data_IF_784911375630
#
_entry.id   IF_784911375630
#
_cell.length_a   1.000
_cell.length_b   1.000
_cell.length_c   1.000
_cell.angle_alpha   90.00
_cell.angle_beta   90.00
_cell.angle_gamma   90.00
#
_symmetry.space_group_name_H-M   'P 1'
#
loop_
_entity.id
_entity.type
_entity.pdbx_description
1 polymer ?
#
# COMPACT_ATOMS: atom_id res chain seq x y z
N UNK A 1 -7.99 9.83 -0.27
CA UNK A 1 -6.58 10.08 -1.23
C UNK A 1 -6.35 8.80 -1.49
N UNK A 2 -6.37 7.36 -1.00
CA UNK A 2 -5.76 5.72 -0.96
C UNK A 2 -5.72 5.76 -2.55
N UNK A 3 -6.62 5.84 -2.98
CA UNK A 3 -7.21 5.44 -4.46
C UNK A 3 -6.08 6.53 -5.14
N UNK A 4 -5.94 7.79 -4.91
CA UNK A 4 -5.25 8.61 -5.81
C UNK A 4 -4.06 8.22 -5.67
N UNK A 5 -3.58 8.23 -4.23
CA UNK A 5 -2.09 7.90 -4.22
C UNK A 5 -1.43 6.15 -4.09
N UNK A 6 -2.32 5.25 -4.79
CA UNK A 6 -2.52 4.45 -5.48
C UNK A 6 -2.11 4.23 -7.09
N UNK A 7 -2.70 5.18 -7.50
CA UNK A 7 -2.81 5.50 -9.14
C UNK A 7 -1.20 6.57 -9.52
N UNK A 8 -1.12 7.19 -8.48
CA UNK A 8 0.37 8.02 -8.74
C UNK A 8 1.48 6.76 -8.28
N UNK A 9 1.38 6.10 -7.58
CA UNK A 9 2.39 4.83 -7.42
C UNK A 9 2.45 4.03 -8.86
N UNK A 10 1.34 3.65 -9.19
CA UNK A 10 1.55 2.92 -10.06
C UNK A 10 1.54 3.57 -11.79
N UNK A 11 1.94 4.78 -12.00
CA UNK A 11 2.36 5.87 -12.95
C UNK A 11 3.78 5.84 -12.99
N UNK A 12 4.06 6.07 -11.41
CA UNK A 12 5.43 6.15 -11.08
C UNK A 12 6.20 4.65 -11.31
N UNK A 13 5.67 3.51 -10.71
CA UNK A 13 6.49 2.46 -10.98
C UNK A 13 6.62 2.00 -12.52
N UNK A 14 5.47 1.88 -13.42
CA UNK A 14 5.22 2.18 -15.11
C UNK A 14 6.79 3.09 -15.66
N UNK A 15 6.65 4.32 -15.17
CA UNK A 15 7.91 4.73 -15.93
C UNK A 15 9.04 4.42 -15.52
N UNK A 16 9.32 4.37 -13.55
CA UNK A 16 10.55 3.95 -13.20
C UNK A 16 11.39 2.18 -13.72
N UNK A 17 10.42 1.53 -13.61
CA UNK A 17 10.35 0.31 -13.83
C UNK A 17 9.27 -0.39 -15.11
N UNK A 18 9.79 -0.03 -16.25
CA UNK A 18 9.00 -0.52 -17.44
C UNK A 18 8.79 -1.85 -17.92
N UNK A 19 9.78 -3.01 -17.09
CA UNK A 19 9.77 -4.20 -17.38
C UNK A 19 9.14 -5.17 -16.11
N UNK A 20 8.94 -4.17 -15.29
CA UNK A 20 7.73 -4.70 -14.27
C UNK A 20 6.78 -4.81 -14.48
N UNK A 21 6.31 -6.27 -14.03
CA UNK A 21 4.09 -6.39 -14.13
C UNK A 21 3.75 -6.06 -13.44
N UNK A 22 2.86 -5.16 -13.27
CA UNK A 22 1.91 -4.69 -12.51
C UNK A 22 0.57 -4.94 -12.44
N UNK A 23 0.03 -5.19 -11.23
CA UNK A 23 -1.52 -5.80 -10.84
C UNK A 23 -1.82 -4.80 -11.13
N UNK A 24 -3.39 -4.19 -11.40
CA UNK A 24 -4.17 -3.50 -9.94
C UNK A 24 -5.21 -4.07 -9.94
N UNK A 25 -5.52 -4.42 -8.39
CA UNK A 25 -6.66 -5.49 -8.12
C UNK A 25 -7.63 -4.88 -7.33
N UNK A 26 -8.42 -4.30 -7.76
CA UNK A 26 -9.61 -3.81 -7.08
C UNK A 26 -11.06 -4.52 -6.75
N UNK A 27 -11.30 -4.52 -5.61
CA UNK A 27 -12.00 -5.39 -5.40
C UNK A 27 -13.54 -4.84 -4.22
N UNK A 28 -14.80 -5.60 -4.44
CA UNK A 28 -15.86 -4.29 -3.70
C UNK A 28 -15.75 -2.64 -4.31
N UNK A 29 -15.05 -2.25 -5.35
CA UNK A 29 -14.64 -1.09 -5.95
C UNK A 29 -16.06 -0.13 -6.44
N UNK A 30 -16.28 0.63 -6.62
CA UNK A 30 -17.57 1.03 -7.76
C UNK A 30 -17.52 1.28 -9.27
N UNK A 31 -17.87 0.63 -10.26
CA UNK A 31 -17.54 0.32 -11.06
C UNK A 31 -16.91 2.03 -12.20
N UNK A 32 -17.27 3.38 -11.53
CA UNK A 32 -16.59 4.58 -11.83
C UNK A 32 -15.01 4.55 -11.79
N UNK A 33 -14.57 4.19 -10.69
CA UNK A 33 -13.31 4.19 -9.52
C UNK A 33 -12.81 3.35 -10.77
N UNK A 34 -13.23 1.70 -10.92
CA UNK A 34 -12.85 1.42 -11.67
C UNK A 34 -11.86 1.49 -13.56
N UNK A 35 -13.23 2.22 -14.14
CA UNK A 35 -13.06 2.92 -15.21
C UNK A 35 -11.85 3.97 -14.95
N UNK A 36 -12.27 5.03 -14.37
CA UNK A 36 -11.31 6.33 -13.89
C UNK A 36 -9.62 5.43 -13.81
N UNK A 37 -9.54 4.25 -13.10
CA UNK A 37 -8.14 3.42 -12.88
C UNK A 37 -7.81 3.18 -14.31
N UNK A 38 -8.41 2.03 -15.06
CA UNK A 38 -8.09 2.21 -16.37
C UNK A 38 -7.92 2.99 -17.44
N UNK A 39 -8.24 4.14 -17.35
CA UNK A 39 -7.93 5.41 -18.23
C UNK A 39 -7.25 6.03 -18.14
N UNK A 40 -6.38 5.82 -16.59
CA UNK A 40 -5.61 6.55 -15.86
C UNK A 40 -4.14 5.99 -16.01
N UNK A 41 -3.79 4.76 -16.48
CA UNK A 41 -2.91 3.98 -15.92
C UNK A 41 -2.97 2.83 -17.39
N UNK A 42 -1.92 2.98 -18.19
CA UNK A 42 -1.55 1.85 -19.50
C UNK A 42 -0.30 1.59 -19.52
N UNK A 43 0.24 0.75 -19.83
CA UNK A 43 1.19 0.13 -20.43
C UNK A 43 0.79 -1.49 -21.05
N UNK A 44 1.69 -2.02 -21.13
CA UNK A 44 2.32 -3.24 -21.95
C UNK A 44 2.09 -4.38 -20.85
N UNK A 45 3.12 -4.10 -19.52
CA UNK A 45 2.42 -4.99 -18.48
C UNK A 45 1.89 -4.68 -17.40
N UNK A 46 0.74 -3.91 -17.72
CA UNK A 46 0.07 -3.47 -16.95
C UNK A 46 -1.44 -4.51 -17.18
N UNK A 47 -2.13 -4.90 -15.73
CA UNK A 47 -3.58 -5.14 -15.87
C UNK A 47 -3.87 -4.51 -15.04
N UNK A 48 -5.40 -4.62 -15.33
CA UNK A 48 -6.90 -4.25 -14.00
C UNK A 48 -7.29 -5.03 -13.90
N UNK A 49 -7.55 -5.47 -13.11
CA UNK A 49 -8.24 -6.99 -12.70
C UNK A 49 -9.45 -6.27 -11.68
N UNK A 50 -10.30 -6.73 -11.50
CA UNK A 50 -11.64 -6.12 -10.57
C UNK A 50 -12.51 -6.87 -10.33
N UNK A 51 -13.30 -6.81 -9.44
CA UNK A 51 -14.45 -7.17 -9.12
C UNK A 51 -15.65 -6.23 -8.03
N UNK A 52 -16.53 -5.29 -8.91
CA UNK A 52 -17.32 -4.56 -8.60
C UNK A 52 -18.42 -4.91 -7.41
N UNK A 53 -18.69 -3.91 -6.47
CA UNK A 53 -19.23 -3.94 -5.49
C UNK A 53 -20.94 -4.46 -5.57
N UNK A 54 -21.51 -4.61 -6.47
CA UNK A 54 -22.69 -5.60 -7.55
C UNK A 54 -22.03 -6.77 -6.89
N UNK A 55 -21.24 -7.19 -7.24
CA UNK A 55 -20.97 -8.74 -7.78
C UNK A 55 -20.78 -9.68 -6.09
N UNK A 56 -20.97 -11.26 -6.21
CA UNK A 56 -21.23 -11.77 -4.88
C UNK A 56 -19.85 -11.53 -4.81
N UNK A 57 -19.96 -12.13 -3.25
CA UNK A 57 -18.60 -12.21 -2.26
C UNK A 57 -17.88 -12.94 -2.41
N UNK A 58 -17.98 -14.50 -3.47
CA UNK A 58 -17.20 -15.32 -3.91
C UNK A 58 -16.57 -15.21 -5.25
N UNK A 59 -17.43 -14.03 -5.87
CA UNK A 59 -16.53 -13.58 -7.28
C UNK A 59 -15.22 -12.82 -6.57
N UNK A 60 -15.53 -11.87 -5.51
CA UNK A 60 -14.23 -11.10 -5.08
C UNK A 60 -13.30 -12.16 -4.45
N UNK A 61 -13.16 -13.21 -3.50
CA UNK A 61 -12.83 -14.22 -3.36
C UNK A 61 -12.00 -15.23 -4.91
N UNK A 62 -12.59 -15.31 -5.43
CA UNK A 62 -12.21 -16.06 -6.57
C UNK A 62 -11.36 -15.26 -7.92
N UNK A 63 -11.50 -14.19 -7.83
CA UNK A 63 -10.62 -12.67 -8.59
C UNK A 63 -9.24 -12.63 -7.69
N UNK A 64 -9.38 -12.39 -6.52
CA UNK A 64 -7.62 -12.65 -5.54
C UNK A 64 -7.03 -13.78 -6.03
N UNK A 65 -7.91 -15.17 -6.22
CA UNK A 65 -7.11 -16.15 -5.96
C UNK A 65 -6.77 -16.70 -7.18
N UNK A 66 -7.30 -16.07 -8.48
CA UNK A 66 -6.90 -15.69 -9.50
C UNK A 66 -5.31 -14.70 -9.85
N UNK A 67 -5.34 -13.64 -9.12
CA UNK A 67 -4.68 -13.00 -9.56
C UNK A 67 -3.17 -13.22 -8.74
N UNK A 68 -3.53 -13.61 -7.36
CA UNK A 68 -2.39 -14.25 -6.77
C UNK A 68 -1.63 -15.44 -7.94
N UNK A 69 -2.56 -16.69 -8.15
CA UNK A 69 -1.94 -17.13 -9.73
C UNK A 69 -1.30 -17.35 -10.63
N UNK A 70 -1.85 -15.92 -10.84
CA UNK A 70 -1.17 -15.37 -12.23
C UNK A 70 0.11 -14.69 -11.63
N UNK A 71 0.41 -13.98 -10.75
CA UNK A 71 1.54 -13.32 -10.34
C UNK A 71 2.53 -14.42 -9.88
N UNK A 72 2.56 -15.48 -9.18
CA UNK A 72 3.16 -16.59 -9.03
C UNK A 72 4.01 -17.53 -10.46
N UNK A 73 2.50 -16.79 -11.32
CA UNK A 73 3.12 -17.68 -12.66
C UNK A 73 4.31 -16.90 -13.06
N UNK A 74 4.34 -15.78 -13.82
CA UNK A 74 4.73 -14.77 -13.99
C UNK A 74 6.07 -14.79 -12.84
N UNK A 75 6.33 -14.70 -12.12
CA UNK A 75 7.22 -14.45 -10.77
C UNK A 75 8.37 -15.73 -11.28
N UNK A 76 7.48 -17.01 -11.56
CA UNK A 76 8.35 -18.60 -11.70
C UNK A 76 8.90 -18.22 -13.23
N UNK A 77 8.36 -17.37 -13.63
CA UNK A 77 9.08 -17.30 -15.81
C UNK A 77 10.33 -15.98 -15.18
N UNK A 78 10.66 -15.73 -13.92
CA UNK A 78 11.53 -14.40 -13.69
C UNK A 78 11.19 -13.40 -14.03
N UNK A 79 9.78 -13.05 -13.64
CA UNK A 79 9.14 -11.51 -13.88
C UNK A 79 9.51 -10.76 -12.83
N UNK A 80 9.59 -9.41 -12.65
CA UNK A 80 9.34 -8.86 -11.15
C UNK A 80 7.72 -8.34 -11.77
N UNK A 81 6.91 -8.68 -10.38
CA UNK A 81 5.53 -8.68 -10.31
C UNK A 81 5.13 -7.45 -9.34
N UNK A 82 4.26 -6.58 -9.61
CA UNK A 82 3.89 -5.70 -8.19
C UNK A 82 2.21 -5.69 -8.17
N UNK A 83 1.46 -6.28 -7.24
CA UNK A 83 -0.02 -5.81 -7.27
C UNK A 83 -0.08 -4.73 -6.54
N UNK A 84 -0.69 -3.99 -6.69
CA UNK A 84 -1.61 -2.86 -6.00
C UNK A 84 -3.33 -3.63 -5.37
N UNK A 85 -3.29 -3.62 -4.56
CA UNK A 85 -4.60 -4.24 -4.07
C UNK A 85 -5.44 -2.98 -3.47
N UNK A 86 -6.67 -2.62 -4.11
CA UNK A 86 -7.61 -1.72 -3.09
C UNK A 86 -8.96 -2.19 -3.02
N UNK A 87 -9.41 -2.78 -1.79
CA UNK A 87 -8.20 -3.01 -0.39
C UNK A 87 -8.90 -4.70 -0.04
N UNK A 88 -7.29 -4.79 1.06
CA UNK A 88 -7.26 -5.98 1.87
C UNK A 88 -8.88 -5.85 2.87
N UNK A 89 -8.80 -4.90 3.40
CA UNK A 89 -10.46 -5.32 4.19
C UNK A 89 -11.59 -5.52 3.97
N UNK A 90 -11.54 -5.42 2.25
CA UNK A 90 -13.24 -5.52 1.38
C UNK A 90 -12.71 -7.09 0.95
N UNK A 91 -11.39 -7.57 0.70
CA UNK A 91 -11.43 -8.92 0.40
C UNK A 91 -11.11 -9.88 1.91
N UNK A 92 -11.54 -9.00 2.91
CA UNK A 92 -11.38 -9.86 4.08
C UNK A 92 -12.75 -10.06 4.76
N UNK A 93 -13.35 -9.16 4.53
CA UNK A 93 -14.60 -9.13 4.62
C UNK A 93 -15.70 -10.03 3.22
N UNK A 94 -15.52 -9.99 2.04
CA UNK A 94 -15.64 -11.31 1.39
C UNK A 94 -15.32 -12.70 1.88
N UNK A 95 -14.24 -12.89 2.35
CA UNK A 95 -14.10 -14.21 2.68
C UNK A 95 -14.91 -14.67 4.12
N UNK A 96 -15.21 -13.50 5.00
CA UNK A 96 -15.85 -13.85 5.65
C UNK A 96 -17.66 -13.80 5.74
N UNK A 97 -17.79 -13.70 4.82
CA UNK A 97 -19.21 -13.95 4.24
C UNK A 97 -19.25 -15.42 3.38
N UNK A 98 -17.94 -15.87 3.02
CA UNK A 98 -17.66 -17.39 2.52
C UNK A 98 -17.26 -18.33 2.83
N UNK A 99 -16.73 -18.33 4.21
CA UNK A 99 -15.71 -19.31 4.90
C UNK A 99 -17.12 -19.70 5.58
N UNK A 100 -17.00 -21.03 5.79
CA UNK A 100 -17.59 -22.01 7.30
C UNK A 100 -17.00 -21.00 8.49
N UNK A 101 -18.13 -21.23 9.03
CA UNK A 101 -18.52 -20.76 10.56
C UNK A 101 -17.19 -21.38 11.39
N UNK A 102 -15.68 -20.73 12.17
CA UNK A 102 -15.41 -21.27 12.63
C UNK A 102 -15.64 -22.23 13.98
N UNK A 103 -16.92 -21.67 14.18
CA UNK A 103 -17.63 -21.52 16.01
C UNK A 103 -16.98 -20.16 16.09
N UNK A 104 -15.92 -19.49 16.04
CA UNK A 104 -15.28 -18.44 17.21
C UNK A 104 -15.45 -17.16 16.46
N UNK A 105 -15.82 -16.17 17.07
CA UNK A 105 -15.61 -14.80 16.66
C UNK A 105 -14.73 -13.67 17.23
N UNK A 106 -14.10 -12.85 16.26
CA UNK A 106 -13.26 -11.91 16.54
C UNK A 106 -14.40 -10.57 17.25
N UNK A 107 -13.51 -9.24 17.36
CA UNK A 107 -14.37 -8.19 17.74
C UNK A 107 -14.94 -7.55 16.08
N UNK A 108 -16.15 -7.05 15.93
CA UNK A 108 -16.62 -6.38 14.77
C UNK A 108 -17.54 -7.85 13.97
N UNK A 109 -17.43 -9.23 14.49
CA UNK A 109 -17.93 -9.79 13.48
C UNK A 109 -17.13 -11.23 12.46
N UNK A 110 -15.91 -10.75 12.80
CA UNK A 110 -15.44 -11.15 11.98
C UNK A 110 -14.78 -12.80 12.38
N UNK A 111 -15.12 -13.76 11.14
CA UNK A 111 -14.27 -15.12 11.60
C UNK A 111 -13.01 -15.07 11.36
N UNK A 112 -12.39 -15.55 12.59
CA UNK A 112 -10.73 -15.85 12.20
C UNK A 112 -10.45 -16.81 11.16
N UNK A 113 -10.90 -17.71 10.80
CA UNK A 113 -10.78 -18.73 9.11
C UNK A 113 -11.31 -17.98 8.14
N UNK A 114 -11.53 -16.42 7.98
CA UNK A 114 -11.86 -15.29 6.91
C UNK A 114 -10.04 -14.86 6.48
N UNK A 115 -9.22 -14.67 7.58
CA UNK A 115 -7.70 -14.23 7.71
C UNK A 115 -6.74 -15.29 7.17
N UNK A 116 -7.36 -15.97 7.14
CA UNK A 116 -6.21 -17.12 6.81
C UNK A 116 -5.64 -17.03 5.32
N UNK A 117 -6.65 -16.91 4.71
CA UNK A 117 -6.52 -16.86 2.70
C UNK A 117 -6.08 -15.21 2.40
N UNK A 118 -6.48 -14.41 3.08
CA UNK A 118 -6.12 -13.09 2.49
C UNK A 118 -4.53 -12.77 3.51
N UNK A 119 -4.24 -13.69 4.28
CA UNK A 119 -2.79 -13.34 4.81
C UNK A 119 -1.90 -14.38 4.02
N UNK A 120 -2.20 -15.32 3.51
CA UNK A 120 -1.30 -16.23 2.37
C UNK A 120 -1.66 -15.47 1.20
N UNK A 121 -2.14 -14.59 1.02
CA UNK A 121 -2.19 -13.84 -0.46
C UNK A 121 -1.07 -12.72 -0.25
N UNK A 122 -1.49 -12.10 1.14
CA UNK A 122 -0.66 -10.61 1.28
C UNK A 122 1.25 -11.31 1.80
N UNK A 123 1.05 -12.22 2.59
CA UNK A 123 2.02 -12.45 2.66
C UNK A 123 3.03 -13.45 1.58
N UNK A 124 2.42 -14.17 0.29
CA UNK A 124 2.81 -13.92 -0.74
C UNK A 124 4.09 -13.35 -1.32
N UNK A 125 4.35 -12.09 -0.64
CA UNK A 125 5.48 -11.43 -1.22
C UNK A 125 6.80 -11.33 -0.79
N UNK A 126 7.66 -11.84 -1.59
CA UNK A 126 8.94 -11.91 -1.57
C UNK A 126 10.23 -11.47 -2.90
N UNK A 127 10.94 -11.83 -2.64
CA UNK A 127 12.32 -11.82 -3.39
C UNK A 127 12.72 -13.64 -3.81
N UNK A 128 12.40 -13.68 -5.25
CA UNK A 128 13.44 -15.26 -5.15
C UNK A 128 14.66 -15.11 -5.10
N UNK A 129 15.26 -16.33 -5.19
CA UNK A 129 16.66 -16.59 -5.39
C UNK A 129 17.08 -16.91 -6.32
N UNK A 130 16.38 -17.42 -7.33
CA UNK A 130 16.53 -17.48 -8.63
C UNK A 130 16.50 -16.68 -10.04
N UNK A 131 15.76 -15.31 -9.32
CA UNK A 131 15.28 -14.33 -10.20
C UNK A 131 13.71 -14.04 -10.26
N UNK A 132 13.21 -13.00 -10.08
CA UNK A 132 12.18 -12.49 -9.94
C UNK A 132 11.41 -11.87 -8.62
N UNK A 133 10.53 -11.04 -8.52
CA UNK A 133 10.19 -10.80 -7.27
C UNK A 133 8.44 -10.55 -7.01
N UNK A 134 7.98 -10.80 -5.97
CA UNK A 134 6.58 -10.28 -5.85
C UNK A 134 6.79 -9.22 -4.72
N UNK A 135 5.81 -8.54 -5.45
CA UNK A 135 5.74 -7.09 -4.63
C UNK A 135 4.31 -6.64 -4.39
N UNK A 136 3.87 -6.46 -2.62
CA UNK A 136 2.17 -6.36 -2.95
C UNK A 136 1.94 -5.20 -1.81
N UNK A 137 1.34 -4.39 -2.23
CA UNK A 137 1.06 -3.08 -1.49
C UNK A 137 -0.51 -3.14 -1.62
N UNK A 138 -1.22 -3.23 -0.43
CA UNK A 138 -2.63 -3.19 -0.11
C UNK A 138 -3.20 -1.75 0.46
N UNK A 139 -4.17 -1.61 0.21
CA UNK A 139 -4.90 -0.35 1.02
C UNK A 139 -5.28 -1.07 1.90
N UNK A 140 -5.32 -0.60 3.53
CA UNK A 140 -6.27 -0.73 4.79
C UNK A 140 -7.44 0.30 5.03
N UNK A 141 -8.34 -0.36 5.30
CA UNK A 141 -9.67 0.79 5.95
C UNK A 141 -9.37 1.30 7.32
N UNK A 142 -8.87 1.90 8.06
CA UNK A 142 -8.58 2.42 9.15
C UNK A 142 -10.02 3.50 9.74
N UNK A 143 -10.45 3.73 10.79
CA UNK A 143 -11.10 5.06 11.26
C UNK A 143 -12.41 5.27 10.53
N UNK A 144 -12.95 3.95 9.82
CA UNK A 144 -14.37 4.08 9.64
C UNK A 144 -15.15 3.81 10.43
N UNK A 145 -15.17 3.50 11.60
CA UNK A 145 -16.04 3.58 12.66
C UNK A 145 -16.80 2.05 12.99
N UNK A 146 -15.91 1.05 11.91
CA UNK A 146 -16.17 -0.44 12.08
C UNK A 146 -15.36 -1.25 12.68
N UNK A 147 -15.54 -1.55 13.94
CA UNK A 147 -15.14 -2.42 14.43
C UNK A 147 -14.14 -3.85 13.62
N UNK A 148 -15.02 -4.46 12.65
CA UNK A 148 -14.38 -5.33 11.88
C UNK A 148 -13.01 -4.70 10.98
N UNK A 149 -13.53 -3.31 10.22
CA UNK A 149 -12.35 -3.33 9.75
C UNK A 149 -10.99 -2.87 10.90
N UNK A 150 -11.05 -2.35 12.12
CA UNK A 150 -9.92 -2.47 13.11
C UNK A 150 -9.60 -3.36 13.50
N UNK A 151 -10.11 -4.47 13.50
CA UNK A 151 -9.52 -5.66 13.77
C UNK A 151 -8.87 -6.38 12.34
N UNK A 152 -9.22 -5.98 11.58
CA UNK A 152 -8.60 -6.51 10.13
C UNK A 152 -7.00 -5.70 10.03
N UNK A 153 -7.23 -4.21 10.32
CA UNK A 153 -5.91 -3.44 10.42
C UNK A 153 -4.94 -3.67 11.04
N UNK A 154 -5.41 -4.43 12.50
CA UNK A 154 -4.37 -4.72 13.25
C UNK A 154 -3.99 -6.08 12.82
N UNK A 155 -4.78 -6.78 12.20
CA UNK A 155 -4.21 -8.35 11.75
C UNK A 155 -3.16 -8.64 10.81
N UNK A 156 -3.26 -7.30 9.98
CA UNK A 156 -3.12 -7.36 8.95
C UNK A 156 -1.35 -6.25 9.17
N UNK A 157 -1.70 -5.20 9.85
CA UNK A 157 -0.17 -4.62 10.48
C UNK A 157 1.17 -5.50 10.86
N UNK A 158 0.71 -6.62 11.47
CA UNK A 158 1.94 -7.51 11.88
C UNK A 158 2.31 -8.36 10.74
N UNK A 159 1.72 -8.13 9.97
CA UNK A 159 2.22 -9.42 8.17
C UNK A 159 3.08 -8.27 7.63
N UNK A 160 2.82 -7.05 7.28
CA UNK A 160 3.37 -6.24 6.24
C UNK A 160 4.77 -5.92 7.08
N UNK A 161 6.07 -5.11 6.11
CA UNK A 161 7.00 -4.97 6.28
C UNK A 161 7.24 -3.04 6.37
N UNK A 162 6.34 -2.51 5.32
CA UNK A 162 6.05 -1.01 5.53
C UNK A 162 4.34 -0.91 5.90
N UNK A 163 4.44 0.58 5.85
CA UNK A 163 2.89 0.97 6.95
C UNK A 163 3.09 2.42 6.81
N UNK A 164 2.61 2.93 5.67
CA UNK A 164 1.86 4.53 5.53
C UNK A 164 0.43 4.61 5.48
N UNK A 165 0.74 5.65 6.46
CA UNK A 165 -0.45 6.31 7.15
C UNK A 165 -0.67 7.87 6.53
N UNK A 166 -2.58 7.33 6.55
CA UNK A 166 -2.73 8.84 5.83
C UNK A 166 -3.79 9.47 6.78
N UNK A 167 -3.61 11.34 6.77
CA UNK A 167 -4.34 11.47 7.79
C UNK A 167 -5.57 12.55 7.30
N UNK A 168 -6.69 12.22 7.51
CA UNK A 168 -8.13 12.54 7.47
C UNK A 168 -7.63 14.39 7.54
N UNK A 169 -7.46 14.62 8.07
CA UNK A 169 -6.88 16.14 9.06
C UNK A 169 -6.01 17.08 8.27
N UNK A 170 -5.29 16.24 7.65
CA UNK A 170 -4.80 16.83 6.21
C UNK A 170 -5.21 16.88 5.20
N UNK A 171 -5.94 15.74 4.80
CA UNK A 171 -6.66 15.92 3.58
C UNK A 171 -7.82 17.23 3.81
N UNK A 172 -8.49 16.70 4.44
CA UNK A 172 -9.50 18.18 5.22
C UNK A 172 -8.93 19.74 4.87
N UNK A 173 -7.71 20.11 4.86
CA UNK A 173 -7.13 21.07 4.63
C UNK A 173 -6.24 21.03 3.56
N UNK A 174 -6.94 20.29 2.85
CA UNK A 174 -6.12 20.28 1.36
C UNK A 174 -4.90 20.15 1.33
N UNK A 175 -3.66 19.58 1.94
CA UNK A 175 -2.58 18.64 2.07
C UNK A 175 -2.06 17.55 1.78
N UNK A 176 -1.76 17.69 0.68
CA UNK A 176 -1.41 16.76 -0.42
C UNK A 176 0.23 15.83 -1.21
N UNK A 177 0.73 14.89 -0.38
CA UNK A 177 -0.24 13.73 -0.55
C UNK A 177 -0.09 13.98 1.43
N UNK A 178 -1.70 13.36 1.90
CA UNK A 178 -1.85 13.41 3.32
C UNK A 178 -1.02 12.39 4.05
N UNK A 179 0.04 12.39 4.11
CA UNK A 179 0.80 11.39 4.43
C UNK A 179 1.22 11.54 6.06
N UNK A 180 0.96 10.81 7.15
CA UNK A 180 1.19 10.88 8.53
C UNK A 180 2.70 10.40 8.69
N UNK A 181 3.76 11.14 8.16
CA UNK A 181 4.97 10.90 8.53
C UNK A 181 5.81 10.34 9.61
N UNK A 182 5.49 10.82 10.84
CA UNK A 182 5.88 10.22 12.04
C UNK A 182 4.99 8.74 11.85
N UNK A 183 4.17 8.28 11.70
CA UNK A 183 3.28 7.00 11.48
C UNK A 183 3.48 6.15 10.83
N UNK A 184 4.27 6.73 9.85
CA UNK A 184 4.83 5.60 8.37
C UNK A 184 6.05 5.60 8.43
N UNK A 185 6.41 4.20 8.19
CA UNK A 185 7.77 3.45 8.08
C UNK A 185 7.92 2.11 7.34
N UNK A 186 9.06 1.49 7.24
CA UNK A 186 9.31 0.35 6.87
C UNK A 186 10.49 -0.24 8.15
N UNK A 187 10.25 -1.55 8.12
CA UNK A 187 11.08 -2.31 9.05
C UNK A 187 12.62 -2.26 9.01
N UNK A 188 13.15 -2.30 7.43
CA UNK A 188 14.58 -2.37 7.10
C UNK A 188 14.70 -1.31 6.23
N UNK A 189 14.64 -0.11 6.62
CA UNK A 189 14.95 0.87 5.87
C UNK A 189 16.41 0.74 5.63
N UNK A 190 17.11 0.34 6.38
CA UNK A 190 18.98 0.10 6.32
C UNK A 190 19.03 -0.87 4.86
N UNK A 191 18.40 -1.85 4.22
CA UNK A 191 18.77 -2.81 3.18
C UNK A 191 17.89 -1.60 2.05
N UNK A 192 17.05 -0.52 2.01
CA UNK A 192 16.57 0.04 1.09
C UNK A 192 17.27 1.20 0.52
N UNK A 193 17.70 2.14 1.60
CA UNK A 193 18.58 3.33 1.60
C UNK A 193 20.02 3.55 1.41
N UNK A 194 20.90 4.33 0.95
CA UNK A 194 22.51 4.51 1.32
C UNK A 194 22.44 5.20 1.93
N UNK A 195 23.45 4.93 2.52
CA UNK A 195 24.29 5.47 4.06
C UNK A 195 24.03 6.80 3.99
N UNK A 196 23.99 7.66 3.60
CA UNK A 196 23.37 9.28 3.44
C UNK A 196 22.37 9.62 3.28
N UNK A 197 21.41 8.75 2.57
CA UNK A 197 20.22 8.70 2.88
C UNK A 197 19.44 8.67 4.14
N UNK A 198 20.04 7.53 4.93
CA UNK A 198 20.09 6.91 6.21
C UNK A 198 20.03 7.92 7.24
N UNK A 199 20.86 8.56 7.09
CA UNK A 199 21.58 9.97 7.92
C UNK A 199 20.50 11.24 7.87
N UNK A 200 19.72 11.18 6.53
CA UNK A 200 19.56 12.42 6.11
C UNK A 200 18.03 11.93 6.50
N UNK A 201 17.43 10.47 6.90
CA UNK A 201 16.33 10.32 7.15
C UNK A 201 16.11 10.46 9.03
N UNK A 202 17.31 10.00 9.78
CA UNK A 202 17.36 10.00 10.66
C UNK A 202 17.57 11.63 11.45
N UNK A 203 17.91 12.57 10.68
CA UNK A 203 18.04 13.64 11.07
C UNK A 203 16.68 14.41 10.65
N UNK A 204 15.92 14.66 9.65
CA UNK A 204 14.54 15.09 9.62
C UNK A 204 13.74 14.18 10.32
N UNK A 205 13.68 12.43 10.84
CA UNK A 205 12.73 12.24 12.46
C UNK A 205 13.01 13.06 13.22
N UNK A 206 14.46 13.14 13.78
CA UNK A 206 14.83 13.34 15.24
C UNK A 206 14.43 14.98 15.26
N UNK A 207 14.35 15.44 13.71
CA UNK A 207 13.53 17.08 14.24
C UNK A 207 11.98 17.36 13.84
N UNK A 208 11.54 16.38 13.44
CA UNK A 208 10.32 16.61 13.41
C UNK A 208 9.32 15.66 14.89
N UNK A 209 10.43 15.28 15.64
CA UNK A 209 9.77 14.66 17.02
C UNK A 209 9.59 15.68 17.59
N UNK A 210 8.12 15.17 18.22
CA UNK A 210 7.17 16.60 18.84
C UNK A 210 6.45 17.26 18.04
N UNK A 211 6.58 17.44 16.72
CA UNK A 211 6.03 18.29 15.96
C UNK A 211 4.75 17.68 15.91
N UNK A 212 3.46 18.40 15.44
CA UNK A 212 1.89 18.30 14.88
C UNK A 212 2.32 17.36 13.77
N UNK A 213 1.75 16.58 13.12
CA UNK A 213 1.75 15.83 11.76
C UNK A 213 1.39 17.11 10.36
N UNK A 214 1.01 18.14 10.64
CA UNK A 214 0.61 19.29 9.59
C UNK A 214 1.48 19.60 9.76
N UNK A 215 2.25 20.34 10.41
CA UNK A 215 3.73 21.02 10.64
C UNK A 215 4.80 20.21 10.53
N UNK A 216 4.61 18.98 10.50
CA UNK A 216 5.89 17.91 10.04
C UNK A 216 5.81 18.19 8.26
N UNK A 217 4.38 17.63 7.28
CA UNK A 217 4.04 17.70 6.56
C UNK A 217 4.48 19.30 5.46
N UNK A 218 4.17 20.06 5.86
CA UNK A 218 4.44 21.63 5.89
C UNK A 218 5.97 21.85 5.47
N UNK A 219 6.91 21.55 6.16
CA UNK A 219 8.23 21.76 6.39
C UNK A 219 8.49 21.22 5.41
N UNK A 220 7.98 19.43 5.34
CA UNK A 220 9.13 18.58 4.31
C UNK A 220 8.28 18.78 3.09
N UNK A 221 7.40 19.32 2.88
CA UNK A 221 6.86 19.65 1.42
C UNK A 221 7.44 21.34 0.65
N UNK A 222 7.49 22.01 2.12
CA UNK A 222 8.64 23.24 2.08
C UNK A 222 9.85 22.98 1.40
N UNK A 223 10.34 21.62 1.63
CA UNK A 223 12.24 21.60 1.48
C UNK A 223 11.85 20.65 0.13
N UNK A 224 10.91 19.57 -0.41
CA UNK A 224 11.03 19.26 -1.52
C UNK A 224 10.57 20.23 -2.70
N UNK A 225 9.68 21.51 -2.58
CA UNK A 225 9.42 22.83 -3.18
C UNK A 225 11.20 23.40 -3.81
N UNK A 226 12.10 23.12 -2.97
CA UNK A 226 13.43 24.02 -3.11
C UNK A 226 14.18 23.21 -3.76
N UNK A 227 14.22 21.95 -3.98
CA UNK A 227 15.04 21.24 -4.20
C UNK A 227 14.27 19.89 -5.61
N UNK A 228 15.21 19.83 -6.23
CA UNK A 228 14.67 19.37 -7.71
C UNK A 228 15.26 18.07 -7.73
N UNK A 229 15.91 17.13 -6.76
CA UNK A 229 15.58 15.67 -7.32
C UNK A 229 16.32 15.16 -5.72
N UNK A 230 16.13 13.78 -5.57
CA UNK A 230 15.79 13.54 -3.84
C UNK A 230 17.43 13.96 -3.38
N UNK A 231 18.71 13.66 -4.31
CA UNK A 231 20.00 14.04 -4.18
C UNK A 231 20.27 15.24 -3.14
N UNK A 232 19.74 16.33 -3.78
CA UNK A 232 19.84 17.85 -3.70
C UNK A 232 19.46 17.80 -2.25
N UNK A 233 17.68 17.33 -2.00
CA UNK A 233 17.40 16.74 -0.93
C UNK A 233 17.77 16.75 0.40
N UNK A 234 18.60 15.15 0.18
CA UNK A 234 19.35 14.08 1.39
C UNK A 234 20.58 15.51 1.19
N UNK A 235 21.19 16.20 0.79
CA UNK A 235 22.71 16.98 1.19
C UNK A 235 22.29 18.22 1.32
N UNK A 236 21.09 18.57 0.93
CA UNK A 236 20.22 19.86 1.68
C UNK A 236 20.27 19.55 3.07
N UNK A 237 19.61 18.70 3.62
CA UNK A 237 19.35 18.00 4.79
C UNK A 237 20.42 18.10 6.09
N UNK A 238 21.45 17.16 5.58
CA UNK A 238 22.68 16.79 5.82
C UNK A 238 23.81 18.31 6.22
N UNK A 239 23.41 18.64 5.48
CA UNK A 239 24.44 20.40 5.57
C UNK A 239 23.90 20.88 6.49
N UNK A 240 22.42 20.89 6.42
CA UNK A 240 21.77 22.47 7.15
C UNK A 240 22.04 22.00 9.04
N UNK A 241 22.25 21.04 9.20
CA UNK A 241 22.21 20.12 10.59
C UNK A 241 20.89 20.97 11.18
N UNK A 242 19.87 20.18 11.40
CA UNK A 242 18.46 20.71 11.49
C UNK A 242 19.26 20.71 13.13
N UNK A 243 19.18 21.82 13.97
CA UNK A 243 19.46 22.37 15.02
C UNK A 243 17.79 22.53 15.51
#
# INVERSE_FOLDING_TARGET
GKTTLLKEIAKSVTASNPDMHLIILLIDERPEEVTDIKEAIEGDNVEVIYSTFDELPEHHKRVSEMVIERAKRLVEHHKDVMILLDSITRLARAYNLTVPPSGRTLSGGLDPAALYSPKRFFGAARNMREGGSLTILATALVDTGSKMDDVVYEEFKGTGNMELMLDRKLQEKRVFPAIDIPKSGTRREDLLLTKEEQDAVYIMRKAMNGMKSEEAVDNLLNMFSRTKTNEELVQQIIRQKFI
#
